data_IF_214135572291
#
_entry.id   IF_214135572291
#
_cell.length_a   1.000
_cell.length_b   1.000
_cell.length_c   1.000
_cell.angle_alpha   90.00
_cell.angle_beta   90.00
_cell.angle_gamma   90.00
#
_symmetry.space_group_name_H-M   'P 1'
#
loop_
_entity.id
_entity.type
_entity.pdbx_description
1 polymer ?
#
# COMPACT_ATOMS: atom_id res chain seq x y z
N UNK A 1 16.09 -19.54 11.57
CA UNK A 1 16.12 -19.23 9.85
C UNK A 1 15.86 -17.59 9.94
N UNK A 2 16.86 -16.60 10.55
CA UNK A 2 16.84 -15.06 10.34
C UNK A 2 16.49 -14.71 9.57
N UNK A 3 15.31 -13.69 9.32
CA UNK A 3 15.14 -13.12 8.36
C UNK A 3 16.00 -12.17 7.70
N UNK A 4 16.00 -12.35 6.49
CA UNK A 4 17.05 -11.30 5.81
C UNK A 4 16.78 -10.06 6.06
N UNK A 5 18.46 -9.59 6.05
CA UNK A 5 18.17 -8.12 6.72
C UNK A 5 16.85 -6.94 5.93
N UNK A 6 17.10 -7.43 4.31
CA UNK A 6 16.39 -6.55 3.78
C UNK A 6 14.69 -6.56 4.14
N UNK A 7 14.52 -7.76 4.30
CA UNK A 7 13.16 -8.28 4.87
C UNK A 7 12.81 -7.21 6.40
N UNK A 8 13.61 -7.81 7.36
CA UNK A 8 13.48 -6.83 8.60
C UNK A 8 13.94 -5.26 8.12
N UNK A 9 13.96 -4.65 7.26
CA UNK A 9 14.05 -3.17 7.03
C UNK A 9 12.75 -3.21 6.48
N UNK A 10 12.14 -3.37 5.35
CA UNK A 10 10.82 -3.47 4.97
C UNK A 10 9.52 -3.54 6.16
N UNK A 11 9.82 -4.17 6.36
CA UNK A 11 8.98 -4.72 8.41
C UNK A 11 9.12 -3.21 8.70
N UNK A 12 10.05 -2.86 9.06
CA UNK A 12 10.46 -1.39 10.19
C UNK A 12 9.77 -0.18 9.34
N UNK A 13 9.67 0.00 8.19
CA UNK A 13 9.52 0.58 7.46
C UNK A 13 7.69 0.89 7.21
N UNK A 14 7.16 -0.70 7.05
CA UNK A 14 5.92 -0.94 7.07
C UNK A 14 5.28 -0.46 8.51
N UNK A 15 5.64 -0.94 9.66
CA UNK A 15 5.15 -0.51 10.97
C UNK A 15 5.31 1.20 10.97
N UNK A 16 6.20 1.67 10.70
CA UNK A 16 6.42 2.92 10.60
C UNK A 16 5.46 3.72 10.37
N UNK A 17 5.13 3.15 8.92
CA UNK A 17 3.82 3.55 8.14
C UNK A 17 2.65 3.74 8.43
N UNK A 18 2.24 3.01 9.57
CA UNK A 18 1.17 2.08 10.60
C UNK A 18 0.25 1.24 9.50
N UNK A 19 1.38 0.26 9.25
CA UNK A 19 0.34 -0.66 8.72
C UNK A 19 -0.28 -1.80 9.89
N UNK A 20 -0.91 -2.51 9.65
CA UNK A 20 -0.84 -4.21 10.23
C UNK A 20 -0.31 -5.00 9.39
N UNK A 21 0.51 -6.08 10.46
CA UNK A 21 1.21 -6.70 9.72
C UNK A 21 0.93 -8.27 10.42
N UNK A 22 0.79 -8.56 9.53
CA UNK A 22 0.74 -10.88 9.64
C UNK A 22 1.71 -11.60 9.57
N UNK A 23 2.30 -12.29 10.55
CA UNK A 23 3.40 -13.05 10.21
C UNK A 23 2.60 -14.10 10.11
N UNK A 24 3.02 -15.08 8.80
CA UNK A 24 2.30 -16.39 8.51
C UNK A 24 3.66 -17.33 8.61
N UNK A 25 3.28 -18.43 9.17
CA UNK A 25 3.73 -19.58 9.49
C UNK A 25 4.55 -19.33 10.54
N UNK A 26 5.77 -20.53 11.37
CA UNK A 26 6.49 -20.00 12.14
C UNK A 26 6.68 -19.09 12.73
N UNK A 27 7.29 -18.22 13.76
CA UNK A 27 7.87 -17.29 14.22
C UNK A 27 9.34 -16.93 13.95
N UNK A 28 9.83 -18.43 13.93
CA UNK A 28 11.55 -18.33 13.53
C UNK A 28 11.94 -18.83 12.09
N UNK A 29 11.01 -18.68 10.74
CA UNK A 29 10.98 -19.08 9.82
C UNK A 29 9.07 -18.78 9.26
N UNK A 30 8.96 -17.28 8.73
CA UNK A 30 7.84 -17.11 8.15
C UNK A 30 7.39 -18.01 6.87
N UNK A 31 6.09 -18.39 6.54
CA UNK A 31 6.34 -18.51 5.22
C UNK A 31 5.52 -17.49 4.18
N UNK A 32 5.36 -16.27 5.05
CA UNK A 32 4.77 -15.18 4.09
C UNK A 32 4.49 -13.97 5.43
N UNK A 33 4.72 -13.16 5.11
CA UNK A 33 4.40 -11.19 5.67
C UNK A 33 3.29 -10.83 4.77
N UNK A 34 2.08 -10.54 5.41
CA UNK A 34 1.02 -9.41 4.79
C UNK A 34 1.27 -8.21 5.72
N UNK A 35 1.27 -7.04 4.94
CA UNK A 35 0.92 -6.09 5.70
C UNK A 35 -0.18 -5.43 4.97
N UNK A 36 -1.32 -4.94 5.81
CA UNK A 36 -2.60 -3.78 5.40
C UNK A 36 -2.70 -2.47 5.98
N UNK A 37 -2.89 -1.67 5.36
CA UNK A 37 -3.12 -0.40 5.78
C UNK A 37 -4.95 -0.14 5.48
N UNK A 38 -5.61 0.30 6.26
CA UNK A 38 -6.95 0.52 6.03
C UNK A 38 -7.61 1.57 6.03
N UNK A 39 -8.08 2.44 4.37
CA UNK A 39 -8.44 3.57 3.99
C UNK A 39 -9.98 2.91 4.68
N UNK A 40 -10.87 4.20 3.75
CA UNK A 40 -12.13 4.43 4.39
C UNK A 40 -12.86 3.45 3.11
N UNK A 41 -12.37 2.91 2.29
CA UNK A 41 -12.88 2.52 1.00
C UNK A 41 -11.89 1.43 0.16
N UNK A 42 -10.24 1.21 0.41
CA UNK A 42 -10.21 -0.04 0.25
C UNK A 42 -8.95 0.11 1.55
N UNK A 43 -8.04 -1.27 0.74
CA UNK A 43 -7.22 -1.72 1.55
C UNK A 43 -5.41 -1.49 0.71
N UNK A 44 -4.68 -0.86 1.06
CA UNK A 44 -3.16 -0.69 0.76
C UNK A 44 -2.81 -2.02 1.58
N UNK A 45 -1.73 -3.35 0.85
CA UNK A 45 -1.61 -4.26 0.99
C UNK A 45 0.07 -4.60 0.54
N UNK A 46 1.04 -5.12 1.07
CA UNK A 46 2.06 -5.54 1.11
C UNK A 46 1.89 -7.08 1.18
N UNK A 47 2.53 -8.09 0.40
CA UNK A 47 2.54 -9.24 0.40
C UNK A 47 3.87 -9.58 0.11
N UNK A 48 4.83 -10.57 1.03
CA UNK A 48 6.28 -11.20 0.95
C UNK A 48 5.55 -12.54 0.95
N UNK A 49 5.90 -13.73 0.12
CA UNK A 49 5.64 -14.80 -0.41
C UNK A 49 7.77 -15.41 -0.84
N UNK A 50 7.83 -14.81 -1.44
CA UNK A 50 9.70 -14.59 -1.86
C UNK A 50 10.37 -13.74 -1.39
N UNK A 51 10.96 -13.63 -0.90
CA UNK A 51 12.18 -12.12 -0.37
C UNK A 51 12.81 -11.60 -1.60
N UNK A 52 12.82 -12.53 -2.67
CA UNK A 52 12.90 -11.96 -4.04
C UNK A 52 12.11 -11.18 -4.63
N UNK A 53 10.88 -11.52 -4.53
CA UNK A 53 9.64 -10.79 -4.94
C UNK A 53 8.45 -10.45 -3.64
N UNK A 54 7.92 -9.06 -3.89
CA UNK A 54 7.09 -8.70 -3.52
C UNK A 54 5.93 -7.97 -4.04
N UNK A 55 4.93 -7.89 -3.87
CA UNK A 55 3.52 -7.78 -4.29
C UNK A 55 2.74 -6.61 -3.20
N UNK A 56 2.89 -5.63 -3.75
CA UNK A 56 2.42 -4.27 -3.42
C UNK A 56 0.84 -4.60 -4.13
N UNK A 57 -0.58 -4.04 -3.51
CA UNK A 57 -1.50 -3.87 -4.36
C UNK A 57 -2.35 -2.92 -3.68
N UNK A 58 -3.58 -2.15 -4.30
CA UNK A 58 -5.05 -1.95 -3.54
C UNK A 58 -5.92 -2.26 -3.72
N UNK A 59 -6.62 -3.06 -3.16
CA UNK A 59 -7.51 -3.47 -2.76
C UNK A 59 -9.12 -2.47 -2.35
N UNK A 60 -10.43 -2.59 -3.49
CA UNK A 60 -11.73 -1.95 -3.41
C UNK A 60 -11.95 -2.71 -2.45
N UNK A 61 -12.70 -2.11 -0.98
CA UNK A 61 -13.97 -2.75 -0.07
C UNK A 61 -15.33 -2.68 -0.43
N UNK A 62 -15.20 -4.00 -1.22
CA UNK A 62 -17.01 -4.73 -1.51
C UNK A 62 -17.12 -5.36 -0.29
N UNK A 63 -17.06 -5.32 0.95
CA UNK A 63 -17.72 -5.99 2.13
C UNK A 63 -16.60 -6.55 2.73
N UNK A 64 -16.30 -7.78 3.42
CA UNK A 64 -15.74 -8.23 3.94
C UNK A 64 -14.45 -8.79 2.71
N UNK A 65 -13.52 -7.95 3.10
CA UNK A 65 -12.13 -8.83 2.03
C UNK A 65 -11.04 -9.87 2.70
N UNK A 66 -10.68 -10.34 1.85
CA UNK A 66 -9.78 -11.23 2.47
C UNK A 66 -8.21 -10.70 2.55
N UNK A 67 -7.73 -10.30 2.86
CA UNK A 67 -5.99 -9.53 2.94
C UNK A 67 -5.32 -10.52 2.19
N UNK A 68 -5.84 -12.04 2.77
CA UNK A 68 -4.61 -13.27 2.12
C UNK A 68 -5.20 -13.57 1.01
N UNK A 69 -6.08 -13.31 0.47
CA UNK A 69 -6.65 -13.95 -0.99
C UNK A 69 -7.72 -12.82 -1.46
N UNK A 70 -7.17 -11.58 -2.06
CA UNK A 70 -7.97 -10.50 -2.50
C UNK A 70 -8.11 -10.65 -3.82
N UNK A 71 -9.72 -10.99 -4.41
CA UNK A 71 -9.88 -11.25 -5.61
C UNK A 71 -9.84 -10.22 -6.73
N UNK A 72 -10.06 -8.85 -6.70
CA UNK A 72 -10.02 -7.43 -7.63
C UNK A 72 -8.89 -6.92 -6.59
N UNK A 73 -8.05 -5.94 -7.56
CA UNK A 73 -7.26 -4.85 -6.97
C UNK A 73 -7.82 -3.48 -7.80
N UNK A 74 -7.52 -2.59 -7.69
CA UNK A 74 -7.36 -1.36 -8.54
C UNK A 74 -5.94 -0.94 -8.64
N UNK A 75 -5.14 -1.21 -8.47
CA UNK A 75 -3.97 -1.14 -8.39
C UNK A 75 -2.97 -2.44 -7.72
N UNK A 76 -1.64 -2.80 -8.77
CA UNK A 76 -0.73 -3.64 -8.22
C UNK A 76 0.71 -3.15 -8.65
N UNK A 77 1.43 -3.81 -8.28
CA UNK A 77 2.83 -3.44 -8.22
C UNK A 77 3.73 -5.05 -7.91
N UNK A 78 4.49 -5.70 -8.42
CA UNK A 78 5.54 -6.97 -8.25
C UNK A 78 6.83 -6.30 -8.73
N UNK A 79 8.02 -6.51 -7.70
CA UNK A 79 8.70 -6.71 -7.75
C UNK A 79 9.94 -6.41 -6.92
N UNK A 80 11.21 -6.20 -6.83
CA UNK A 80 12.23 -6.46 -5.95
C UNK A 80 11.60 -5.57 -4.51
N UNK A 81 11.68 -6.08 -3.32
CA UNK A 81 11.24 -5.54 -2.25
C UNK A 81 11.07 -3.96 -2.08
N UNK A 82 12.21 -3.43 -1.82
CA UNK A 82 12.27 -2.28 -1.80
C UNK A 82 11.70 -1.23 -2.87
N UNK A 83 11.76 -1.93 -4.17
CA UNK A 83 10.75 -0.73 -4.82
C UNK A 83 9.05 -1.04 -4.79
N UNK A 84 8.78 -2.61 -4.42
CA UNK A 84 7.29 -2.74 -4.50
C UNK A 84 6.73 -1.84 -2.79
N UNK A 85 7.79 -1.84 -1.87
CA UNK A 85 7.36 -0.47 -0.99
C UNK A 85 7.71 0.52 -1.12
N UNK A 86 8.77 1.28 -1.95
CA UNK A 86 8.89 2.47 -2.13
C UNK A 86 7.15 2.66 -3.38
N UNK A 87 6.68 2.12 -4.18
CA UNK A 87 6.27 1.79 -4.84
C UNK A 87 4.54 1.99 -3.92
N UNK A 88 4.25 1.31 -3.00
CA UNK A 88 3.31 1.26 -1.78
C UNK A 88 3.26 2.43 -1.56
N UNK A 89 4.00 2.76 -0.79
CA UNK A 89 4.04 4.30 0.28
C UNK A 89 4.32 5.33 -0.89
N UNK A 90 4.51 5.43 -1.54
CA UNK A 90 4.96 6.37 -2.78
C UNK A 90 3.02 6.29 -2.95
N UNK A 91 1.95 5.60 -2.86
CA UNK A 91 0.92 4.84 -4.02
C UNK A 91 0.08 6.55 -2.87
N UNK A 92 -0.33 7.53 -4.17
CA UNK A 92 -1.05 8.65 -3.74
C UNK A 92 -2.50 8.25 -2.91
N UNK A 93 -2.71 8.93 -2.10
CA UNK A 93 -4.04 8.75 -1.09
C UNK A 93 -5.23 8.31 -1.82
N UNK A 94 -6.05 7.45 -1.40
CA UNK A 94 -7.06 7.20 -2.05
C UNK A 94 -8.26 7.91 -2.82
N UNK A 95 -8.68 9.42 -2.02
CA UNK A 95 -9.16 10.34 -2.52
C UNK A 95 -9.05 11.45 -3.66
N UNK A 96 -7.29 11.45 -4.12
CA UNK A 96 -6.55 12.27 -4.69
C UNK A 96 -7.30 12.01 -6.22
N UNK A 97 -7.48 12.90 -7.22
CA UNK A 97 -8.30 12.49 -8.68
C UNK A 97 -7.67 11.63 -9.12
N UNK A 98 -6.78 11.48 -9.43
CA UNK A 98 -5.89 10.83 -10.27
C UNK A 98 -5.35 9.47 -9.40
N UNK A 99 -6.40 9.03 -8.46
CA UNK A 99 -6.53 7.57 -7.53
C UNK A 99 -6.37 6.58 -8.69
N UNK A 100 -5.58 5.30 -8.78
CA UNK A 100 -6.37 4.30 -9.92
C UNK A 100 -7.81 3.75 -8.92
N UNK A 101 -8.58 3.63 -10.05
CA UNK A 101 -10.19 3.22 -9.70
C UNK A 101 -10.35 2.28 -10.73
N UNK A 102 -10.07 1.77 -11.56
CA UNK A 102 -10.09 0.38 -12.86
C UNK A 102 -9.87 -0.67 -11.97
N UNK A 103 -10.74 -1.29 -11.81
CA UNK A 103 -10.48 -2.81 -11.32
C UNK A 103 -10.18 -3.82 -12.35
N UNK A 104 -9.71 -4.62 -11.73
CA UNK A 104 -8.94 -5.61 -12.43
C UNK A 104 -8.45 -6.89 -11.56
N UNK A 105 -8.36 -8.50 -11.75
CA UNK A 105 -8.25 -9.48 -11.48
C UNK A 105 -6.32 -9.36 -10.32
N UNK A 106 -6.40 -10.08 -8.95
CA UNK A 106 -5.67 -9.40 -8.26
C UNK A 106 -4.33 -10.66 -8.80
N UNK A 107 -2.95 -10.00 -8.90
CA UNK A 107 -1.89 -11.27 -9.64
C UNK A 107 -1.91 -12.18 -7.93
N UNK A 108 -1.78 -13.71 -8.54
CA UNK A 108 -1.77 -14.80 -8.14
C UNK A 108 -0.84 -14.56 -6.86
N UNK A 109 0.35 -13.90 -6.83
CA UNK A 109 1.32 -13.23 -5.40
C UNK A 109 1.15 -12.74 -4.39
N UNK A 110 -0.72 -11.90 -4.64
CA UNK A 110 -0.77 -11.63 -3.90
C UNK A 110 -1.86 -12.97 -2.80
N UNK A 111 -1.89 -14.38 -3.43
CA UNK A 111 -2.48 -14.95 -2.75
C UNK A 111 -1.53 -15.75 -1.58
N UNK A 112 -2.03 -15.78 -0.44
CA UNK A 112 -1.67 -16.86 0.57
C UNK A 112 -1.85 -17.60 1.23
N UNK A 113 -1.77 -19.27 0.63
CA UNK A 113 -2.79 -20.70 0.86
C UNK A 113 -2.91 -20.39 2.83
N UNK A 114 -3.91 -20.89 3.19
CA UNK A 114 -4.94 -20.98 4.34
C UNK A 114 -3.68 -22.09 5.05
N UNK A 115 -3.05 -23.19 4.50
CA UNK A 115 -2.34 -23.95 5.32
C UNK A 115 -0.82 -23.20 5.18
N UNK A 116 -0.48 -22.44 4.56
CA UNK A 116 0.84 -21.41 4.68
C UNK A 116 0.30 -20.28 5.61
N UNK A 117 -0.91 -19.92 6.68
CA UNK A 117 -1.11 -19.26 7.04
C UNK A 117 -0.83 -19.08 8.68
N UNK A 118 -0.55 -20.19 8.99
CA UNK A 118 -0.63 -20.87 10.41
C UNK A 118 0.68 -21.35 10.72
N UNK A 119 1.39 -21.15 12.05
CA UNK A 119 0.16 -20.51 13.12
C UNK A 119 0.58 -19.33 12.49
N UNK A 120 0.23 -18.19 13.13
CA UNK A 120 -0.20 -16.23 12.51
C UNK A 120 -0.09 -15.85 14.18
N UNK A 121 0.72 -14.89 13.55
CA UNK A 121 0.85 -13.71 14.47
C UNK A 121 0.44 -12.24 13.86
N UNK A 122 -0.25 -11.51 14.63
CA UNK A 122 -0.85 -10.09 14.28
C UNK A 122 0.05 -9.16 15.15
N UNK A 123 0.75 -8.49 14.34
CA UNK A 123 1.17 -6.84 14.84
C UNK A 123 0.89 -5.92 14.63
N UNK A 124 -0.10 -4.74 15.39
CA UNK A 124 -0.64 -4.05 15.06
C UNK A 124 0.35 -2.81 15.34
N UNK A 125 0.08 -1.43 14.32
CA UNK A 125 0.87 -0.68 14.53
C UNK A 125 0.58 0.25 15.80
N UNK A 126 1.33 1.55 16.39
CA UNK A 126 1.51 2.07 17.71
C UNK A 126 0.06 3.30 17.21
N UNK A 127 -0.88 3.26 18.37
CA UNK A 127 -2.01 4.81 18.02
C UNK A 127 -1.48 5.62 17.22
N UNK A 128 -0.07 6.16 17.80
CA UNK A 128 0.19 7.55 17.36
C UNK A 128 0.73 7.20 15.49
N UNK A 129 1.09 5.83 15.34
CA UNK A 129 1.78 5.33 13.72
C UNK A 129 0.34 5.11 13.09
N UNK A 130 -0.51 4.57 13.35
CA UNK A 130 -1.93 4.20 12.45
C UNK A 130 -2.09 5.31 11.25
N UNK A 131 -2.15 6.52 12.08
CA UNK A 131 -2.51 8.13 11.15
C UNK A 131 -1.28 8.67 10.71
N UNK A 132 -0.41 8.24 10.72
CA UNK A 132 0.70 9.27 10.01
C UNK A 132 0.44 9.07 8.43
N UNK A 133 0.63 7.60 7.73
CA UNK A 133 0.17 8.25 6.32
C UNK A 133 -0.79 8.45 6.10
N UNK A 134 -2.02 8.78 6.50
CA UNK A 134 -3.10 9.30 5.84
C UNK A 134 -2.73 11.16 6.22
N UNK A 135 -2.05 11.52 7.82
CA UNK A 135 -1.42 12.54 7.45
C UNK A 135 -0.64 13.49 6.18
N UNK A 136 0.40 12.16 6.16
CA UNK A 136 1.29 12.75 5.31
C UNK A 136 0.56 12.96 3.81
N UNK A 137 0.12 12.13 3.14
CA UNK A 137 -0.59 11.80 2.20
C UNK A 137 -1.68 13.36 2.02
N UNK A 138 -2.22 13.51 3.00
CA UNK A 138 -3.69 14.42 2.98
C UNK A 138 -2.78 15.77 2.74
N UNK A 139 -1.32 16.03 3.52
CA UNK A 139 -0.68 17.45 3.22
C UNK A 139 -0.56 17.27 1.45
N UNK A 140 -0.04 16.28 0.90
CA UNK A 140 0.38 15.91 -0.55
C UNK A 140 -0.64 16.90 -0.93
N UNK A 141 -1.85 16.08 -0.97
CA UNK A 141 -3.25 16.21 -1.55
C UNK A 141 -3.64 17.69 -1.62
N UNK A 142 -2.95 18.69 -0.86
CA UNK A 142 -2.97 20.09 -0.38
C UNK A 142 -2.06 20.58 -1.22
N UNK A 143 -1.36 20.30 -1.27
CA UNK A 143 0.03 21.38 -1.62
C UNK A 143 -0.32 21.29 -3.50
N UNK A 144 -0.80 20.25 -3.63
CA UNK A 144 -0.91 19.54 -5.55
C UNK A 144 -2.28 20.93 -5.90
N UNK A 145 -2.84 21.02 -4.82
CA UNK A 145 -4.29 21.68 -5.14
C UNK A 145 -3.94 23.26 -5.26
N UNK A 146 -2.92 23.27 -4.33
CA UNK A 146 -2.77 24.99 -4.39
C UNK A 146 -2.11 25.46 -6.16
N UNK A 147 -1.22 24.47 -6.30
CA UNK A 147 -0.08 24.73 -7.89
C UNK A 147 -0.80 24.55 -9.53
N UNK A 148 -2.25 23.87 -8.87
CA UNK A 148 -3.69 23.68 -9.76
C UNK A 148 -4.17 25.11 -10.24
N UNK A 149 -4.28 26.07 -8.84
CA UNK A 149 -5.10 27.14 -8.99
C UNK A 149 -4.14 28.09 -9.19
N UNK A 150 -2.83 28.49 -9.53
CA UNK A 150 -1.96 29.33 -9.60
C UNK A 150 -1.26 29.42 -10.86
N UNK A 151 -1.84 28.24 -12.06
CA UNK A 151 -1.65 28.48 -13.39
C UNK A 151 -3.16 29.20 -14.14
N UNK A 152 -3.88 29.98 -13.84
CA UNK A 152 -5.06 30.39 -14.38
C UNK A 152 -5.20 32.23 -14.24
N UNK A 153 -4.42 32.48 -14.62
CA UNK A 153 -4.01 34.01 -15.09
C UNK A 153 -3.15 34.21 -15.79
N UNK A 154 -3.83 34.52 -17.05
CA UNK A 154 -3.10 35.97 -18.07
C UNK A 154 -3.04 35.34 -19.43
N UNK A 155 -4.15 35.93 -19.94
CA UNK A 155 -4.06 35.97 -21.49
C UNK A 155 -4.37 37.34 -21.78
N UNK A 156 -3.88 38.25 -22.17
CA UNK A 156 -4.21 39.51 -22.67
C UNK A 156 -4.54 39.41 -23.96
N UNK A 157 -5.87 39.84 -24.23
CA UNK A 157 -6.57 39.95 -25.38
C UNK A 157 -6.01 41.69 -25.99
N UNK A 158 -5.45 41.33 -27.05
CA UNK A 158 -5.45 42.30 -27.64
C UNK A 158 -5.98 42.31 -29.60
N UNK A 159 -6.85 42.99 -30.07
CA UNK A 159 -7.41 42.49 -31.35
C UNK A 159 -6.15 43.51 -32.24
N UNK A 160 -6.48 43.62 -33.66
CA UNK A 160 -5.82 43.75 -34.96
C UNK A 160 -6.68 45.57 -34.96
N UNK A 161 -6.05 46.65 -34.84
CA UNK A 161 -6.66 47.95 -35.68
C UNK A 161 -5.11 48.58 -36.44
#
# INVERSE_FOLDING_TARGET
MTLPPVAEGLLVDVVADGFVLYCCGPRAAPTALVASYEWSRCIDLLTVRDFDRVTAARVPKRGKVDVFAPEIVVWAYEGAPQQALQALLNLMHPQHPDAPTAEYAAPLNLHVPRAEQRPMTIRLPSLGRARVRTARLATEMTTHGEAHVLSATTVPHRDPG
#
